data_IF_349264875719
#
_entry.id   IF_349264875719
#
_cell.length_a   1.000
_cell.length_b   1.000
_cell.length_c   1.000
_cell.angle_alpha   90.00
_cell.angle_beta   90.00
_cell.angle_gamma   90.00
#
_symmetry.space_group_name_H-M   'P 1'
#
loop_
_entity.id
_entity.type
_entity.pdbx_description
1 polymer ?
#
# COMPACT_ATOMS: atom_id res chain seq x y z
N UNK A 1 -14.79 -60.07 -17.58
CA UNK A 1 -14.39 -59.24 -16.19
C UNK A 1 -13.13 -58.39 -15.64
N UNK A 2 -12.62 -58.22 -16.29
CA UNK A 2 -11.21 -57.56 -16.15
C UNK A 2 -11.48 -56.36 -17.05
N UNK A 3 -11.81 -55.76 -17.84
CA UNK A 3 -12.29 -55.04 -18.81
C UNK A 3 -12.44 -54.03 -18.27
N UNK A 4 -14.19 -53.94 -17.54
CA UNK A 4 -14.94 -53.42 -16.66
C UNK A 4 -13.86 -52.76 -15.19
N UNK A 5 -13.30 -53.86 -14.80
CA UNK A 5 -12.35 -53.55 -13.49
C UNK A 5 -11.54 -52.65 -13.49
N UNK A 6 -10.77 -53.12 -14.74
CA UNK A 6 -10.20 -51.79 -15.50
C UNK A 6 -10.17 -50.15 -15.98
N UNK A 7 -11.34 -50.35 -16.75
CA UNK A 7 -12.16 -49.32 -16.78
C UNK A 7 -12.49 -48.52 -15.66
N UNK A 8 -13.07 -48.78 -14.53
CA UNK A 8 -13.37 -48.65 -13.02
C UNK A 8 -12.32 -47.84 -12.53
N UNK A 9 -11.21 -48.84 -12.46
CA UNK A 9 -9.39 -48.64 -11.89
C UNK A 9 -9.46 -47.35 -12.67
N UNK A 10 -9.59 -47.08 -14.20
CA UNK A 10 -8.83 -46.10 -14.77
C UNK A 10 -9.82 -44.95 -14.46
N UNK A 11 -11.15 -44.92 -14.32
CA UNK A 11 -11.85 -43.63 -13.57
C UNK A 11 -12.10 -43.39 -12.40
N UNK A 12 -11.73 -44.26 -11.74
CA UNK A 12 -10.91 -43.75 -9.85
C UNK A 12 -9.70 -42.80 -10.44
N UNK A 13 -8.96 -43.63 -10.94
CA UNK A 13 -7.52 -42.93 -11.05
C UNK A 13 -7.74 -41.30 -11.93
N UNK A 14 -8.61 -41.23 -12.70
CA UNK A 14 -9.15 -39.71 -13.03
C UNK A 14 -9.54 -38.87 -12.12
N UNK A 15 -10.84 -39.30 -11.53
CA UNK A 15 -11.14 -38.48 -10.44
C UNK A 15 -10.11 -38.36 -9.04
N UNK A 16 -9.65 -39.45 -8.91
CA UNK A 16 -8.44 -38.76 -7.75
C UNK A 16 -7.44 -37.79 -8.62
N UNK A 17 -6.89 -38.12 -9.95
CA UNK A 17 -6.00 -36.88 -10.44
C UNK A 17 -6.59 -35.65 -10.48
N UNK A 18 -7.75 -35.07 -11.07
CA UNK A 18 -8.28 -33.57 -11.12
C UNK A 18 -8.46 -33.17 -9.49
N UNK A 19 -8.96 -34.10 -8.67
CA UNK A 19 -9.13 -33.60 -7.37
C UNK A 19 -7.51 -32.88 -6.85
N UNK A 20 -6.64 -33.86 -6.94
CA UNK A 20 -5.17 -33.89 -6.16
C UNK A 20 -4.64 -32.35 -7.19
N UNK A 21 -4.81 -32.21 -8.53
CA UNK A 21 -4.31 -31.12 -9.50
C UNK A 21 -5.64 -30.04 -8.67
N UNK A 22 -7.15 -30.28 -8.81
CA UNK A 22 -7.54 -28.94 -8.00
C UNK A 22 -6.62 -28.07 -6.93
N UNK A 23 -6.28 -29.22 -5.76
CA UNK A 23 -5.62 -28.64 -4.76
C UNK A 23 -4.53 -28.43 -4.57
N UNK A 24 -3.79 -28.77 -5.73
CA UNK A 24 -2.60 -27.85 -5.99
C UNK A 24 -2.47 -26.64 -6.34
N UNK A 25 -3.42 -26.37 -7.53
CA UNK A 25 -3.94 -24.96 -7.77
C UNK A 25 -4.44 -23.71 -6.99
N UNK A 26 -5.18 -24.90 -5.89
CA UNK A 26 -6.05 -23.83 -4.96
C UNK A 26 -4.79 -23.17 -3.96
N UNK A 27 -3.86 -23.53 -3.73
CA UNK A 27 -2.57 -23.02 -2.84
C UNK A 27 -1.87 -21.76 -3.63
N UNK A 28 -2.04 -21.97 -5.14
CA UNK A 28 -1.46 -20.49 -5.45
C UNK A 28 -2.34 -19.34 -5.03
N UNK A 29 -3.46 -19.39 -4.58
CA UNK A 29 -4.71 -18.02 -4.13
C UNK A 29 -3.82 -17.56 -2.94
N UNK A 30 -3.51 -18.19 -1.72
CA UNK A 30 -2.68 -17.95 -0.68
C UNK A 30 -1.09 -17.07 -0.49
N UNK A 31 -0.61 -17.91 -1.75
CA UNK A 31 1.04 -17.43 -1.82
C UNK A 31 0.78 -15.94 -2.82
N UNK A 32 -0.02 -15.62 -4.23
CA UNK A 32 -0.35 -14.65 -4.63
C UNK A 32 -0.73 -13.50 -3.39
N UNK A 33 -1.60 -13.53 -2.33
CA UNK A 33 -2.11 -13.01 -1.42
C UNK A 33 -0.80 -12.52 -0.44
N UNK A 34 -0.12 -13.18 -0.31
CA UNK A 34 1.04 -12.77 0.86
C UNK A 34 1.75 -12.09 0.07
N UNK A 35 2.09 -12.55 -1.27
CA UNK A 35 2.94 -11.54 -2.23
C UNK A 35 2.53 -10.00 -2.37
N UNK A 36 1.61 -10.21 -2.67
CA UNK A 36 0.93 -8.99 -2.79
C UNK A 36 0.37 -8.23 -1.24
N UNK A 37 0.50 -8.76 -0.01
CA UNK A 37 0.99 -7.90 1.30
C UNK A 37 2.28 -7.58 1.29
N UNK A 38 3.47 -8.51 0.92
CA UNK A 38 4.38 -7.81 1.33
C UNK A 38 5.35 -7.27 0.32
N UNK A 39 4.77 -6.88 -1.07
CA UNK A 39 4.98 -5.90 -1.55
C UNK A 39 4.64 -4.76 -1.20
N UNK A 40 3.18 -4.74 -0.81
CA UNK A 40 2.70 -3.06 -0.39
C UNK A 40 3.56 -3.13 0.53
N UNK A 41 3.75 -3.44 1.74
CA UNK A 41 4.38 -3.53 2.94
C UNK A 41 5.36 -2.33 3.02
N UNK A 42 6.44 -3.23 2.03
CA UNK A 42 7.55 -2.66 1.59
C UNK A 42 7.69 -1.31 1.19
N UNK A 43 6.77 -0.84 -0.50
CA UNK A 43 6.35 0.35 -0.51
C UNK A 43 5.94 1.26 0.58
N UNK A 44 4.92 0.96 1.08
CA UNK A 44 5.14 1.80 2.46
C UNK A 44 6.01 2.33 3.26
N UNK A 45 6.68 0.98 3.41
CA UNK A 45 7.85 1.32 4.34
C UNK A 45 8.65 2.65 3.68
N UNK A 46 8.97 2.28 2.60
CA UNK A 46 9.91 3.31 1.61
C UNK A 46 9.27 4.83 1.71
N UNK A 47 7.81 4.88 1.28
CA UNK A 47 6.49 6.55 1.88
C UNK A 47 6.93 6.70 3.06
N UNK A 48 7.15 5.53 3.74
CA UNK A 48 7.15 6.33 5.42
C UNK A 48 8.59 7.07 5.61
N UNK A 49 9.76 6.37 4.72
CA UNK A 49 11.02 7.01 4.87
C UNK A 49 11.28 7.62 4.37
N UNK A 50 10.72 8.23 3.00
CA UNK A 50 10.40 9.06 2.26
C UNK A 50 9.64 10.34 3.16
N UNK A 51 8.71 10.18 3.72
CA UNK A 51 8.28 11.33 4.51
C UNK A 51 9.22 11.47 5.57
N UNK A 52 10.10 10.89 6.12
CA UNK A 52 10.38 10.88 7.43
C UNK A 52 11.84 11.73 6.89
N UNK A 53 12.57 11.51 5.87
CA UNK A 53 13.64 11.80 5.17
C UNK A 53 13.84 13.26 4.49
N UNK A 54 12.34 13.40 4.03
CA UNK A 54 12.28 15.14 3.24
C UNK A 54 12.92 16.17 4.11
N UNK A 55 13.62 17.28 3.39
CA UNK A 55 13.94 18.21 4.41
C UNK A 55 12.23 19.40 4.41
N UNK A 56 12.53 19.76 5.71
CA UNK A 56 11.01 20.03 6.06
C UNK A 56 10.69 21.04 5.72
N UNK A 57 11.14 22.08 4.75
CA UNK A 57 11.50 23.28 3.93
C UNK A 57 10.46 22.77 2.92
N UNK A 58 10.90 21.43 2.44
CA UNK A 58 10.19 21.20 0.98
C UNK A 58 8.91 20.35 1.19
N UNK A 59 8.67 20.14 2.52
CA UNK A 59 7.61 18.94 2.64
C UNK A 59 6.44 20.41 2.87
N UNK A 60 7.10 21.26 3.25
CA UNK A 60 5.79 22.63 3.75
C UNK A 60 5.64 23.22 1.86
N UNK A 61 6.83 23.18 1.52
CA UNK A 61 6.69 23.96 0.44
C UNK A 61 5.48 23.48 -0.82
N UNK A 62 5.08 24.15 -1.58
CA UNK A 62 3.70 24.50 -2.73
C UNK A 62 4.07 23.30 -3.61
N UNK A 63 5.30 22.88 -3.90
CA UNK A 63 5.61 21.88 -4.79
C UNK A 63 5.87 20.88 -4.17
N UNK A 64 5.38 20.74 -2.91
CA UNK A 64 5.72 19.30 -1.95
C UNK A 64 5.07 18.26 -2.92
N UNK A 65 6.06 16.66 -2.14
CA UNK A 65 4.94 15.62 -3.37
C UNK A 65 3.94 15.37 -2.24
N UNK A 66 3.72 15.60 -1.12
CA UNK A 66 2.65 16.16 -0.10
C UNK A 66 2.34 17.43 -0.47
N UNK A 67 0.68 17.36 -1.15
CA UNK A 67 0.11 18.41 -1.10
C UNK A 67 -0.73 18.84 -0.12
N UNK A 68 -0.80 20.49 0.41
CA UNK A 68 -1.58 20.70 1.26
C UNK A 68 -3.35 20.09 1.48
N UNK A 69 -3.80 19.46 2.10
CA UNK A 69 -5.20 19.51 1.86
C UNK A 69 -6.09 20.32 1.92
N UNK A 70 -7.15 20.66 1.03
CA UNK A 70 -7.83 19.32 0.19
C UNK A 70 -7.12 18.90 -0.63
N UNK A 71 -5.96 19.18 -1.32
CA UNK A 71 -4.89 19.07 -2.44
C UNK A 71 -4.34 17.58 -2.20
N UNK A 72 -4.40 16.64 -2.99
CA UNK A 72 -4.32 15.54 -3.07
C UNK A 72 -3.05 15.86 -4.81
N UNK A 73 -1.93 14.48 -4.49
CA UNK A 73 -1.33 14.35 -5.50
C UNK A 73 -1.43 12.37 -5.91
N UNK A 74 -2.00 12.33 -6.65
CA UNK A 74 -1.93 10.77 -7.39
C UNK A 74 -1.37 10.32 -8.36
N UNK A 75 -0.56 9.14 -7.79
CA UNK A 75 0.58 8.89 -9.13
C UNK A 75 0.45 7.30 -9.14
N UNK A 76 0.40 6.33 -10.17
CA UNK A 76 1.11 5.72 -10.76
C UNK A 76 1.98 4.75 -10.48
N UNK A 77 2.50 4.15 -9.46
CA UNK A 77 4.16 3.50 -9.02
C UNK A 77 3.89 1.82 -9.30
N UNK A 78 5.14 1.55 -9.37
CA UNK A 78 5.66 0.19 -9.12
C UNK A 78 5.69 -0.04 -7.98
N UNK A 79 5.35 -1.08 -7.52
CA UNK A 79 5.38 -1.46 -6.03
C UNK A 79 6.12 -2.50 -5.90
N UNK A 80 6.31 -3.40 -7.13
CA UNK A 80 7.29 -4.51 -7.08
C UNK A 80 7.09 -5.48 -8.34
N UNK A 81 8.01 -6.65 -8.45
CA UNK A 81 7.85 -7.31 -9.41
C UNK A 81 7.69 -8.70 -9.21
N UNK A 82 7.01 -9.41 -10.08
CA UNK A 82 7.07 -10.69 -10.06
C UNK A 82 7.94 -11.31 -10.96
N UNK A 83 8.33 -12.88 -10.36
CA UNK A 83 9.00 -13.49 -11.67
C UNK A 83 9.10 -13.34 -12.88
N UNK A 84 9.90 -13.04 -13.64
CA UNK A 84 9.23 -12.73 -15.13
C UNK A 84 9.39 -11.77 -15.41
N UNK A 85 10.19 -10.68 -14.88
CA UNK A 85 10.10 -9.23 -14.62
C UNK A 85 8.66 -8.34 -15.54
N UNK A 86 7.71 -9.16 -14.44
CA UNK A 86 6.49 -8.54 -14.83
C UNK A 86 6.03 -7.32 -13.27
N UNK A 87 5.78 -5.73 -13.95
CA UNK A 87 5.34 -4.97 -12.98
C UNK A 87 4.03 -5.46 -11.86
N UNK A 88 4.39 -5.04 -11.04
CA UNK A 88 3.05 -4.69 -9.76
C UNK A 88 2.91 -3.74 -9.73
N UNK A 89 1.55 -2.95 -10.33
CA UNK A 89 1.56 -1.40 -10.06
C UNK A 89 0.42 -0.97 -8.96
N UNK A 90 0.86 -0.05 -8.45
CA UNK A 90 -0.60 0.60 -7.22
C UNK A 90 -0.43 1.94 -7.98
N UNK A 91 -1.48 2.70 -7.10
CA UNK A 91 -1.76 3.86 -7.04
C UNK A 91 -1.28 5.03 -5.47
N UNK A 92 -0.44 6.05 -5.57
CA UNK A 92 -0.30 6.24 -4.61
C UNK A 92 -0.75 7.64 -4.89
N UNK A 93 -1.76 7.98 -3.22
CA UNK A 93 -2.29 9.17 -3.18
C UNK A 93 -1.93 9.96 -2.01
N UNK A 94 -1.22 10.88 -1.83
CA UNK A 94 -0.17 11.73 -0.67
C UNK A 94 -1.03 13.13 -0.56
N UNK A 95 -1.00 13.54 0.68
CA UNK A 95 -1.56 14.49 1.27
C UNK A 95 -0.83 15.26 2.73
N UNK A 96 -0.78 16.27 3.13
CA UNK A 96 -0.21 16.53 3.98
C UNK A 96 -1.36 17.65 5.23
N UNK A 97 -1.82 17.59 6.18
CA UNK A 97 -2.28 18.42 7.22
C UNK A 97 -1.87 19.10 8.18
N UNK A 98 -1.72 20.16 8.18
CA UNK A 98 -1.01 21.29 9.73
C UNK A 98 -2.13 20.60 10.70
N UNK A 99 -1.17 20.66 12.02
CA UNK A 99 -2.00 20.40 13.27
C UNK A 99 -2.53 22.09 13.64
N UNK A 100 -3.93 22.06 14.38
CA UNK A 100 -4.28 23.58 15.20
C UNK A 100 -3.60 24.25 15.65
N UNK A 101 -2.73 23.62 16.29
CA UNK A 101 -1.97 24.66 17.30
C UNK A 101 -0.98 25.44 16.98
N UNK A 102 -0.25 24.95 15.55
CA UNK A 102 0.61 25.61 14.75
C UNK A 102 -0.12 27.21 14.61
N UNK A 103 0.88 28.01 14.59
CA UNK A 103 0.94 29.44 14.28
C UNK A 103 -0.24 29.16 12.71
N UNK A 104 -0.68 30.64 12.44
CA UNK A 104 -1.46 31.12 11.32
C UNK A 104 -0.53 31.18 10.31
N UNK A 105 0.61 31.23 10.15
CA UNK A 105 2.05 31.13 8.94
C UNK A 105 2.20 29.75 8.83
N UNK A 106 1.40 28.98 9.57
CA UNK A 106 2.01 27.08 9.44
C UNK A 106 1.11 26.45 8.97
N UNK A 107 -0.17 27.53 9.01
CA UNK A 107 -1.87 26.84 8.63
C UNK A 107 -2.81 26.21 9.56
N UNK A 108 -2.44 26.56 11.16
CA UNK A 108 -2.76 26.78 12.02
C UNK A 108 -3.76 28.09 12.97
N UNK A 109 -4.06 27.54 13.85
CA UNK A 109 -4.85 28.68 14.69
C UNK A 109 -4.01 28.86 15.92
N UNK A 110 -3.31 28.44 16.45
CA UNK A 110 -2.34 28.75 17.84
C UNK A 110 -1.68 29.94 17.71
N UNK A 111 -1.73 30.43 19.01
CA UNK A 111 -1.03 31.64 19.74
C UNK A 111 0.00 31.40 20.43
N UNK A 112 0.97 32.30 21.02
CA UNK A 112 1.70 31.91 22.18
C UNK A 112 1.45 31.59 23.28
N UNK A 113 0.19 31.17 23.85
CA UNK A 113 -0.60 30.74 24.80
C UNK A 113 -0.65 29.65 24.55
N UNK A 114 -1.06 29.01 23.34
CA UNK A 114 -1.67 27.29 22.86
C UNK A 114 -0.05 26.91 22.69
N UNK A 115 0.70 27.66 21.56
CA UNK A 115 1.74 26.87 21.29
C UNK A 115 2.93 28.01 21.94
N UNK A 116 3.62 28.01 23.09
CA UNK A 116 4.45 29.04 23.35
C UNK A 116 5.82 28.01 23.06
N UNK A 117 6.09 27.29 22.26
CA UNK A 117 7.11 26.49 22.16
C UNK A 117 7.75 26.77 19.98
N UNK A 118 6.62 27.44 19.75
CA UNK A 118 6.35 28.01 18.39
C UNK A 118 6.94 26.64 17.55
N UNK A 119 6.44 25.26 17.83
CA UNK A 119 6.80 24.44 17.57
C UNK A 119 6.00 24.15 16.22
N UNK A 120 6.02 23.27 14.97
CA UNK A 120 5.56 22.90 13.89
C UNK A 120 4.85 21.69 13.44
N UNK A 121 3.77 21.29 13.50
CA UNK A 121 3.35 19.85 13.86
C UNK A 121 2.88 19.87 12.44
N UNK A 122 3.21 18.51 11.46
CA UNK A 122 2.28 18.41 9.91
C UNK A 122 2.07 16.89 9.80
N UNK A 123 0.91 16.53 9.61
CA UNK A 123 0.63 15.35 9.44
C UNK A 123 0.59 15.04 8.08
N UNK A 124 1.70 13.82 7.72
CA UNK A 124 2.03 13.57 6.28
C UNK A 124 1.34 12.35 5.96
N UNK A 125 0.23 11.82 5.28
CA UNK A 125 -0.66 10.47 4.62
C UNK A 125 -0.22 10.27 3.29
N UNK A 126 0.29 9.31 3.68
CA UNK A 126 0.41 8.20 1.92
C UNK A 126 -0.25 7.04 1.93
N UNK A 127 -1.24 7.31 0.92
CA UNK A 127 -2.52 6.32 0.79
C UNK A 127 -2.33 5.28 -0.46
N UNK A 128 -1.58 3.99 -0.12
CA UNK A 128 -1.49 3.01 -1.34
C UNK A 128 -2.79 2.45 -1.69
N UNK A 129 -3.12 2.50 -2.92
CA UNK A 129 -4.36 1.76 -3.67
C UNK A 129 -4.19 0.93 -4.46
N UNK A 130 -4.26 -0.61 -4.63
CA UNK A 130 -4.21 -1.37 -5.48
C UNK A 130 -5.02 -2.83 -5.42
N UNK A 131 -4.82 -3.39 -6.65
CA UNK A 131 -5.83 -4.37 -7.24
C UNK A 131 -5.05 -5.75 -6.88
N UNK A 132 -6.21 -6.32 -6.42
CA UNK A 132 -5.56 -8.14 -6.19
C UNK A 132 -6.87 -9.11 -7.00
N UNK A 133 -6.72 -9.38 -7.54
CA UNK A 133 -7.81 -9.98 -8.87
C UNK A 133 -8.89 -9.11 -8.60
N UNK A 134 -10.35 -9.28 -8.18
CA UNK A 134 -11.30 -8.54 -8.45
C UNK A 134 -11.75 -7.59 -7.32
N UNK A 135 -11.03 -7.77 -6.60
CA UNK A 135 -10.57 -6.61 -5.10
C UNK A 135 -9.82 -5.60 -5.02
N UNK A 136 -10.01 -4.27 -5.19
CA UNK A 136 -9.51 -3.31 -4.43
C UNK A 136 -8.97 -3.17 -2.66
N UNK A 137 -7.85 -3.18 -2.53
CA UNK A 137 -7.26 -2.86 -1.47
C UNK A 137 -6.30 -1.48 -0.96
N UNK A 138 -6.37 -1.28 0.04
CA UNK A 138 -5.96 0.17 0.59
C UNK A 138 -5.48 -0.15 1.28
N UNK A 139 -3.73 0.34 1.67
CA UNK A 139 -2.77 0.61 3.05
C UNK A 139 -2.66 1.71 3.07
N UNK A 140 -2.72 2.16 4.42
CA UNK A 140 -2.33 3.64 4.36
C UNK A 140 -0.95 3.87 5.81
N UNK A 141 -0.19 5.03 5.54
CA UNK A 141 0.41 5.48 6.35
C UNK A 141 0.44 6.79 6.64
N UNK A 142 0.67 6.93 8.06
CA UNK A 142 0.88 8.50 8.41
C UNK A 142 2.07 8.91 9.34
N UNK A 143 2.97 9.74 8.65
CA UNK A 143 4.06 10.38 9.62
C UNK A 143 3.42 11.95 10.01
N UNK A 144 4.08 11.79 11.38
CA UNK A 144 3.81 12.89 11.74
C UNK A 144 5.68 13.62 11.70
N UNK A 145 5.27 14.91 11.44
CA UNK A 145 7.06 15.59 11.47
C UNK A 145 6.84 17.01 12.53
N UNK A 146 7.57 17.21 13.11
CA UNK A 146 7.70 18.06 14.07
C UNK A 146 8.90 18.87 14.15
N UNK A 147 9.50 19.92 13.86
CA UNK A 147 10.58 20.83 14.01
C UNK A 147 9.66 22.27 14.75
#
# INVERSE_FOLDING_TARGET
MLLVESMLSLAILTIVGITLLQLSLSILGPRQWTLQQVVSDAYLTYERSYAERIPFENLVAADSPWPLYPQTSTITVEIGRLPGNRPITGTITRTRRPDADNYPVDGGSGTLDSNPAAMKIWEVQSVLTYKMSQRTYVKSRTVIRSQ
#
